data_IF_715800557189
#
_entry.id   IF_715800557189
#
_cell.length_a   1.000
_cell.length_b   1.000
_cell.length_c   1.000
_cell.angle_alpha   90.00
_cell.angle_beta   90.00
_cell.angle_gamma   90.00
#
_symmetry.space_group_name_H-M   'P 1'
#
loop_
_entity.id
_entity.type
_entity.pdbx_description
1 polymer ?
#
# COMPACT_ATOMS: atom_id res chain seq x y z
N UNK A 1 -21.84 -17.46 -2.86
CA UNK A 1 -20.22 -17.21 -3.53
C UNK A 1 -19.44 -16.63 -2.87
N UNK A 2 -18.00 -17.10 -2.77
CA UNK A 2 -16.96 -16.35 -1.68
C UNK A 2 -16.37 -15.14 -2.37
N UNK A 3 -15.87 -14.80 -1.77
CA UNK A 3 -14.94 -13.06 -2.74
C UNK A 3 -14.00 -12.74 -1.50
N UNK A 4 -12.74 -13.01 -1.85
CA UNK A 4 -11.79 -12.96 -1.04
C UNK A 4 -11.62 -11.18 -1.01
N UNK A 5 -11.58 -10.44 -0.16
CA UNK A 5 -11.74 -9.02 -0.13
C UNK A 5 -10.93 -8.38 1.28
N UNK A 6 -10.49 -9.44 1.60
CA UNK A 6 -9.83 -9.37 2.77
C UNK A 6 -8.40 -8.52 3.05
N UNK A 7 -8.02 -8.04 2.75
CA UNK A 7 -6.32 -7.55 2.10
C UNK A 7 -5.13 -8.16 2.19
N UNK A 8 -4.20 -8.14 2.34
CA UNK A 8 -3.01 -8.24 1.77
C UNK A 8 -2.61 -9.53 2.73
N UNK A 9 -3.07 -10.03 3.60
CA UNK A 9 -3.19 -10.80 4.25
C UNK A 9 -4.44 -12.10 4.10
N UNK A 10 -4.78 -12.19 3.11
CA UNK A 10 -5.70 -12.62 2.75
C UNK A 10 -6.24 -14.19 3.18
N UNK A 11 -7.28 -14.82 4.09
CA UNK A 11 -7.26 -16.60 4.87
C UNK A 11 -7.95 -16.92 3.60
N UNK A 12 -8.47 -16.25 2.68
CA UNK A 12 -9.29 -16.62 1.52
C UNK A 12 -8.18 -17.26 0.66
N UNK A 13 -7.39 -16.21 0.40
CA UNK A 13 -6.05 -17.05 -0.40
C UNK A 13 -5.07 -18.00 -0.17
N UNK A 14 -5.16 -17.44 1.40
CA UNK A 14 -4.16 -19.20 1.73
C UNK A 14 -5.00 -19.98 2.07
N UNK A 15 -6.44 -20.78 1.91
CA UNK A 15 -7.17 -21.72 2.22
C UNK A 15 -7.27 -22.29 0.48
N UNK A 16 -6.82 -21.18 -0.54
CA UNK A 16 -6.99 -21.85 -2.03
C UNK A 16 -5.75 -22.39 -2.44
N UNK A 17 -4.85 -21.52 -2.07
CA UNK A 17 -3.48 -22.00 -2.30
C UNK A 17 -2.21 -22.40 -1.52
N UNK A 18 -2.85 -22.76 0.13
CA UNK A 18 -1.65 -22.76 1.38
C UNK A 18 -1.02 -22.15 1.35
N UNK A 19 -0.56 -22.12 2.64
CA UNK A 19 0.21 -20.99 3.39
C UNK A 19 1.33 -20.51 2.68
N UNK A 20 2.30 -21.30 1.90
CA UNK A 20 3.44 -20.72 1.15
C UNK A 20 3.44 -20.20 0.08
N UNK A 21 2.19 -20.64 -0.29
CA UNK A 21 1.92 -20.05 -1.80
C UNK A 21 1.11 -18.64 -2.03
N UNK A 22 0.34 -18.32 -1.06
CA UNK A 22 -0.31 -17.19 -0.75
C UNK A 22 0.45 -16.17 0.43
N UNK A 23 1.26 -16.66 1.11
CA UNK A 23 2.55 -15.80 1.55
C UNK A 23 3.10 -14.91 0.52
N UNK A 24 3.50 -13.20 1.40
CA UNK A 24 3.83 -12.05 0.48
C UNK A 24 5.45 -12.16 0.60
N UNK A 25 5.86 -11.94 -0.68
CA UNK A 25 7.24 -11.83 -1.42
C UNK A 25 7.82 -10.45 -0.80
N UNK A 26 9.03 -10.57 0.19
CA UNK A 26 9.44 -9.15 0.22
C UNK A 26 9.98 -8.43 -0.89
N UNK A 27 10.12 -7.31 -1.04
CA UNK A 27 10.76 -6.54 -2.22
C UNK A 27 12.08 -5.78 -1.73
N UNK A 28 13.20 -6.94 -1.98
CA UNK A 28 14.37 -6.89 -1.19
C UNK A 28 14.16 -6.58 -0.12
N UNK A 29 15.12 -5.79 0.66
CA UNK A 29 15.20 -5.43 1.82
C UNK A 29 15.09 -3.89 2.17
N UNK A 30 13.51 -3.80 2.06
CA UNK A 30 13.07 -2.64 2.19
C UNK A 30 11.89 -2.45 3.29
N UNK A 31 12.12 -0.88 3.84
CA UNK A 31 10.46 -1.50 5.06
C UNK A 31 10.36 -0.22 5.07
N UNK A 32 9.81 0.04 5.89
CA UNK A 32 8.88 1.89 6.60
C UNK A 32 8.19 1.09 8.08
N UNK A 33 8.49 2.31 8.74
CA UNK A 33 7.67 2.57 10.19
C UNK A 33 6.26 3.62 9.83
N UNK A 34 5.24 3.20 9.69
CA UNK A 34 4.07 4.11 9.84
C UNK A 34 4.01 4.78 11.23
N UNK A 35 3.63 5.65 11.33
CA UNK A 35 3.41 6.83 12.50
C UNK A 35 2.34 6.97 12.54
N UNK A 36 1.49 7.49 13.55
CA UNK A 36 0.35 8.56 13.68
C UNK A 36 0.66 8.87 14.97
N UNK A 37 0.62 10.45 14.51
CA UNK A 37 0.91 11.45 15.74
C UNK A 37 -0.31 12.54 15.75
N UNK A 38 -0.43 13.21 17.05
CA UNK A 38 -0.86 14.35 17.26
C UNK A 38 0.15 15.39 17.36
N UNK A 39 -0.15 16.88 17.46
CA UNK A 39 0.96 17.66 17.59
C UNK A 39 0.34 18.82 17.71
N UNK A 40 1.33 19.98 18.26
CA UNK A 40 0.71 21.28 19.41
C UNK A 40 -0.47 22.03 18.04
N UNK A 41 -1.48 22.49 17.74
CA UNK A 41 -1.72 23.63 17.49
C UNK A 41 -0.85 24.59 16.46
N UNK A 42 0.15 24.91 16.71
CA UNK A 42 0.81 25.57 15.73
C UNK A 42 1.64 24.69 14.64
N UNK A 43 2.24 23.58 15.43
CA UNK A 43 2.68 22.20 14.72
C UNK A 43 1.91 22.23 13.34
N UNK A 44 0.79 21.62 13.84
CA UNK A 44 -0.21 21.21 12.85
C UNK A 44 -0.89 21.89 12.12
N UNK A 45 -0.99 23.37 12.57
CA UNK A 45 -1.39 24.49 11.15
C UNK A 45 -0.31 24.52 10.29
N UNK A 46 1.10 24.10 11.15
CA UNK A 46 2.55 24.34 9.98
C UNK A 46 2.70 23.31 9.05
N UNK A 47 2.27 21.83 9.69
CA UNK A 47 2.08 21.14 8.24
C UNK A 47 1.02 21.03 6.90
N UNK A 48 0.50 22.01 7.07
CA UNK A 48 -1.24 22.23 6.08
C UNK A 48 -0.50 23.73 5.76
N UNK A 49 0.24 24.40 5.94
CA UNK A 49 0.44 25.90 5.31
C UNK A 49 1.38 25.71 4.06
N UNK A 50 0.93 26.86 3.19
CA UNK A 50 1.56 26.55 2.11
C UNK A 50 3.09 26.97 2.04
N UNK A 51 3.91 26.25 1.53
CA UNK A 51 3.92 26.08 -0.26
C UNK A 51 3.41 24.36 0.17
N UNK A 52 3.29 24.27 1.11
CA UNK A 52 2.67 22.17 1.31
C UNK A 52 1.06 21.89 1.25
N UNK A 53 1.09 21.09 0.17
CA UNK A 53 -0.33 20.70 -0.02
C UNK A 53 -1.16 20.55 1.29
N UNK A 54 -2.25 20.72 1.12
CA UNK A 54 -3.06 20.64 3.06
C UNK A 54 -3.58 19.36 3.28
N UNK A 55 -3.33 18.23 2.33
CA UNK A 55 -3.84 16.97 2.88
C UNK A 55 -2.81 16.07 2.49
N UNK A 56 -2.11 16.58 1.60
CA UNK A 56 -0.60 14.97 2.00
C UNK A 56 0.37 16.01 1.16
N UNK A 57 1.68 15.15 1.23
CA UNK A 57 2.88 15.47 0.79
C UNK A 57 3.58 14.20 0.85
N UNK A 58 4.51 14.61 0.02
CA UNK A 58 5.69 13.31 -0.96
C UNK A 58 6.74 13.63 -0.82
N UNK A 59 7.91 13.47 -0.22
CA UNK A 59 9.03 13.66 -0.57
C UNK A 59 10.20 12.54 -0.89
N UNK A 60 11.05 12.48 -2.19
CA UNK A 60 11.52 11.78 -2.49
C UNK A 60 13.34 12.56 -1.68
N UNK A 61 14.05 11.65 -1.11
CA UNK A 61 15.67 11.59 -1.24
C UNK A 61 16.57 11.11 -1.50
N UNK A 62 17.52 11.88 -1.99
CA UNK A 62 18.55 11.47 -3.01
C UNK A 62 19.10 10.06 -2.15
N UNK A 63 19.50 10.12 -0.98
CA UNK A 63 19.63 8.69 0.04
C UNK A 63 19.03 7.56 -0.14
N UNK A 64 18.24 7.39 -1.29
CA UNK A 64 17.02 6.68 -1.65
C UNK A 64 16.06 6.48 -0.24
N UNK A 65 15.50 7.56 0.44
CA UNK A 65 14.10 7.82 1.25
C UNK A 65 13.45 8.28 0.61
N UNK A 66 11.90 7.51 0.37
CA UNK A 66 10.43 7.91 0.12
C UNK A 66 9.33 7.65 1.54
N UNK A 67 9.49 9.33 1.48
CA UNK A 67 8.45 9.84 2.87
C UNK A 67 7.01 10.27 2.26
N UNK A 68 6.40 10.31 2.66
CA UNK A 68 4.78 10.29 3.13
C UNK A 68 4.39 10.92 4.34
N UNK A 69 3.51 12.35 4.08
CA UNK A 69 3.41 12.89 5.18
C UNK A 69 1.72 13.26 5.07
N UNK A 70 0.56 13.16 5.28
CA UNK A 70 -0.81 13.35 5.28
C UNK A 70 -1.75 13.57 6.75
N UNK A 71 -2.69 14.21 6.35
CA UNK A 71 -3.69 14.66 7.52
C UNK A 71 -4.24 13.09 7.65
N UNK A 72 -4.70 12.37 8.50
CA UNK A 72 -5.69 10.90 8.23
C UNK A 72 -6.64 11.45 9.07
N UNK A 73 -6.89 12.57 10.00
CA UNK A 73 -8.33 13.14 10.62
C UNK A 73 -8.01 14.21 10.78
N UNK A 74 -9.08 15.48 10.13
CA UNK A 74 -9.06 16.61 10.12
C UNK A 74 -10.53 17.11 10.66
N UNK A 75 -11.20 16.45 10.75
CA UNK A 75 -13.05 16.64 11.09
C UNK A 75 -13.13 17.78 12.00
N UNK A 76 -12.69 17.91 13.05
CA UNK A 76 -12.48 19.11 13.67
C UNK A 76 -11.87 20.36 13.41
N UNK A 77 -12.45 21.31 12.54
CA UNK A 77 -11.30 22.24 12.28
C UNK A 77 -11.13 23.27 12.89
N UNK A 78 -11.82 23.56 14.31
CA UNK A 78 -11.41 24.71 15.13
C UNK A 78 -10.71 23.90 16.31
N UNK A 79 -9.85 22.73 16.49
CA UNK A 79 -9.06 22.35 17.14
C UNK A 79 -7.90 21.69 16.07
N UNK A 80 -7.16 21.95 15.90
CA UNK A 80 -5.98 21.25 15.19
C UNK A 80 -4.76 20.38 15.75
N UNK A 81 -4.96 20.60 17.28
CA UNK A 81 -4.50 19.74 18.04
C UNK A 81 -5.15 18.22 17.90
N UNK A 82 -6.33 18.68 17.79
CA UNK A 82 -6.94 17.03 17.83
C UNK A 82 -6.41 15.96 16.47
N UNK A 83 -6.10 16.85 15.26
CA UNK A 83 -6.18 16.26 14.09
C UNK A 83 -4.91 15.35 14.39
N UNK A 84 -5.03 13.70 13.64
CA UNK A 84 -4.02 13.09 13.85
C UNK A 84 -3.03 12.93 12.26
N UNK A 85 -2.06 13.20 12.37
CA UNK A 85 -1.15 13.04 11.32
C UNK A 85 -0.90 11.81 10.40
N UNK A 86 -0.21 11.07 9.37
CA UNK A 86 -0.24 9.83 9.20
C UNK A 86 1.30 10.10 8.53
N UNK A 87 2.32 9.37 9.10
CA UNK A 87 3.66 9.78 8.04
C UNK A 87 4.55 8.41 7.96
N UNK A 88 5.23 7.96 7.02
CA UNK A 88 6.44 7.20 7.44
C UNK A 88 7.64 7.77 5.94
N UNK A 89 8.32 7.26 6.75
CA UNK A 89 9.98 7.33 5.61
C UNK A 89 10.05 5.82 5.59
N UNK A 90 10.12 5.18 3.99
CA UNK A 90 10.58 4.25 3.70
C UNK A 90 11.88 4.10 3.28
N UNK A 91 12.58 3.04 3.44
CA UNK A 91 14.62 2.81 3.65
C UNK A 91 14.78 1.50 3.74
N UNK A 92 16.05 1.50 2.82
CA UNK A 92 16.63 -0.18 3.05
C UNK A 92 17.13 -0.47 4.40
N UNK A 93 16.40 -1.51 4.89
CA UNK A 93 16.96 -2.18 6.29
C UNK A 93 18.68 -2.47 5.72
N UNK A 94 19.64 -2.19 6.87
CA UNK A 94 20.84 -2.30 7.26
C UNK A 94 21.09 -4.00 7.24
N UNK A 95 21.75 -4.73 6.69
CA UNK A 95 22.06 -5.92 6.61
C UNK A 95 22.29 -6.88 7.91
N UNK A 96 21.82 -7.56 7.55
CA UNK A 96 21.47 -8.79 9.00
C UNK A 96 20.36 -8.02 10.10
N UNK A 97 19.30 -6.72 9.97
CA UNK A 97 18.80 -6.27 10.74
C UNK A 97 17.33 -7.12 10.76
N UNK A 98 16.70 -7.21 11.71
CA UNK A 98 15.70 -7.75 11.71
C UNK A 98 14.84 -6.71 12.57
N UNK A 99 14.03 -5.83 12.22
CA UNK A 99 13.28 -5.05 13.20
C UNK A 99 11.79 -5.55 13.33
N UNK A 100 11.37 -6.59 12.75
CA UNK A 100 10.19 -6.90 13.44
C UNK A 100 9.23 -7.08 14.58
N UNK A 101 11.06 -7.06 15.70
CA UNK A 101 10.99 -7.32 16.94
C UNK A 101 10.96 -6.22 17.82
N UNK A 102 11.27 -5.48 16.95
CA UNK A 102 12.07 -3.85 17.45
C UNK A 102 10.36 -3.06 18.01
N UNK A 103 10.81 -2.42 19.83
CA UNK A 103 9.71 -1.98 19.91
C UNK A 103 9.18 -0.63 19.17
N UNK A 104 7.91 -0.26 19.31
CA UNK A 104 7.49 1.14 18.71
C UNK A 104 8.74 2.41 18.86
N UNK A 105 8.88 2.40 20.23
CA UNK A 105 9.85 3.40 20.71
C UNK A 105 11.57 3.62 19.82
N UNK A 106 11.77 2.54 19.79
CA UNK A 106 12.62 1.66 18.78
C UNK A 106 12.93 2.06 17.56
N UNK A 107 11.94 1.81 16.85
CA UNK A 107 11.38 2.16 15.59
C UNK A 107 11.07 3.53 15.15
N UNK A 108 10.28 4.32 16.21
CA UNK A 108 10.42 5.93 15.83
C UNK A 108 11.96 6.47 16.26
N UNK A 109 12.68 6.00 17.52
CA UNK A 109 14.46 6.11 17.34
C UNK A 109 15.11 6.21 16.30
N UNK A 110 14.67 4.99 15.46
CA UNK A 110 15.69 4.64 14.41
C UNK A 110 15.02 5.83 13.20
N UNK A 111 13.62 5.93 13.48
CA UNK A 111 13.34 7.04 12.03
C UNK A 111 13.60 8.22 12.39
N UNK A 112 13.63 8.87 13.53
CA UNK A 112 14.51 10.05 14.19
C UNK A 112 15.78 10.39 13.20
N UNK A 113 16.57 9.02 13.95
CA UNK A 113 18.38 9.56 13.59
C UNK A 113 18.06 9.31 12.16
N UNK A 114 17.59 8.38 11.01
CA UNK A 114 17.88 8.35 9.52
C UNK A 114 17.15 9.90 9.16
N UNK A 115 16.37 10.74 9.60
CA UNK A 115 15.57 12.15 9.09
C UNK A 115 16.95 13.02 9.79
N UNK A 116 17.64 12.85 10.89
CA UNK A 116 18.83 13.97 11.55
C UNK A 116 19.93 13.09 10.74
N UNK A 117 20.13 12.54 10.26
CA UNK A 117 21.68 11.99 9.54
C UNK A 117 21.74 12.12 8.61
N UNK A 118 20.65 12.34 7.65
CA UNK A 118 20.30 12.15 6.19
C UNK A 118 19.58 13.40 5.77
N UNK A 119 20.39 15.22 6.12
CA UNK A 119 20.02 16.39 6.05
C UNK A 119 18.57 16.79 5.37
N UNK A 120 17.08 16.04 6.19
CA UNK A 120 15.76 16.34 5.80
C UNK A 120 15.43 17.57 5.67
N UNK A 121 14.45 17.75 4.98
CA UNK A 121 13.89 19.40 5.20
C UNK A 121 12.56 19.19 5.36
N UNK A 122 12.03 20.19 6.02
CA UNK A 122 10.53 20.29 5.87
C UNK A 122 9.49 20.32 5.35
N UNK A 123 8.37 19.22 5.38
CA UNK A 123 8.24 19.13 6.69
C UNK A 123 8.40 18.17 7.51
N UNK A 124 9.28 16.84 6.44
CA UNK A 124 10.23 15.74 7.07
C UNK A 124 10.75 15.88 8.07
N UNK A 125 11.73 16.47 8.41
CA UNK A 125 12.46 17.14 9.22
C UNK A 125 11.80 17.65 10.81
N UNK A 126 10.63 18.35 10.48
CA UNK A 126 10.29 18.53 11.32
C UNK A 126 9.20 17.65 12.01
N UNK A 127 8.36 16.86 11.55
CA UNK A 127 7.55 15.96 11.81
C UNK A 127 8.12 15.08 13.07
N UNK A 128 9.24 14.74 12.48
CA UNK A 128 9.93 13.35 13.13
C UNK A 128 10.55 14.31 14.02
N UNK A 129 11.13 15.68 13.94
CA UNK A 129 11.21 15.99 15.58
C UNK A 129 10.62 15.97 16.39
N UNK A 130 9.44 16.38 15.96
CA UNK A 130 8.07 17.05 16.90
C UNK A 130 7.27 15.49 17.62
N UNK A 131 7.63 13.92 17.03
CA UNK A 131 7.26 13.08 17.63
C UNK A 131 7.71 12.58 19.21
N UNK A 132 6.62 12.14 20.18
CA UNK A 132 7.52 11.85 21.23
C UNK A 132 7.98 10.52 21.17
N UNK A 133 8.73 9.98 21.65
CA UNK A 133 9.21 8.36 21.75
C UNK A 133 8.01 6.73 22.15
N UNK A 134 6.66 8.48 22.63
CA UNK A 134 5.84 7.07 23.51
C UNK A 134 4.27 7.02 22.49
N UNK A 135 4.59 7.30 21.53
CA UNK A 135 4.02 7.12 20.12
C UNK A 135 3.17 5.90 20.25
N UNK A 136 1.72 5.39 20.67
CA UNK A 136 1.46 4.47 20.78
C UNK A 136 1.25 3.47 19.10
N UNK A 137 0.75 4.78 17.91
CA UNK A 137 0.42 4.49 16.78
C UNK A 137 1.38 3.96 15.77
N UNK A 138 1.94 2.78 15.96
CA UNK A 138 3.39 2.74 15.59
C UNK A 138 3.35 1.54 14.56
N UNK A 139 3.23 1.27 13.02
CA UNK A 139 3.11 -0.33 12.56
C UNK A 139 4.50 -0.10 11.87
N UNK A 140 5.10 -1.22 11.80
CA UNK A 140 6.41 -1.37 11.29
C UNK A 140 6.09 -2.38 9.80
N UNK A 141 6.52 -2.44 8.72
CA UNK A 141 6.15 -3.09 7.88
C UNK A 141 7.33 -2.81 6.78
N UNK A 142 7.29 -4.61 6.40
CA UNK A 142 8.11 -4.62 5.05
C UNK A 142 7.83 -3.98 4.03
N UNK A 143 8.42 -3.73 2.80
CA UNK A 143 7.39 -3.46 1.70
C UNK A 143 7.44 -5.22 0.89
N UNK A 144 6.28 -5.44 0.24
CA UNK A 144 5.82 -6.54 0.20
C UNK A 144 5.02 -6.68 -0.84
N UNK A 145 4.82 -7.87 -1.50
CA UNK A 145 4.14 -8.09 -3.36
C UNK A 145 3.64 -9.83 -2.69
N UNK A 146 2.17 -9.74 -4.19
CA UNK A 146 2.27 -10.80 -4.27
C UNK A 146 1.59 -10.68 -5.79
N UNK A 147 2.50 -11.33 -6.90
CA UNK A 147 1.94 -10.84 -8.03
C UNK A 147 1.60 -12.40 -8.71
N UNK A 148 -0.40 -12.25 -9.04
CA UNK A 148 -1.17 -13.24 -9.41
C UNK A 148 -0.64 -13.75 -10.44
N UNK A 149 -0.03 -13.13 -11.32
CA UNK A 149 0.22 -13.77 -12.68
C UNK A 149 1.83 -15.13 -12.37
N UNK A 150 1.99 -15.19 -11.65
CA UNK A 150 2.66 -15.99 -11.38
C UNK A 150 2.28 -17.62 -11.29
N UNK A 151 2.87 -18.55 -12.31
CA UNK A 151 2.77 -19.84 -11.82
C UNK A 151 2.42 -20.64 -10.76
N UNK A 152 3.04 -20.66 -9.64
CA UNK A 152 2.67 -20.92 -8.26
C UNK A 152 1.42 -20.35 -7.71
N UNK A 153 1.11 -19.23 -8.12
CA UNK A 153 0.09 -18.61 -7.56
C UNK A 153 -1.49 -19.06 -8.54
N UNK A 154 -1.46 -19.39 -9.11
CA UNK A 154 -2.80 -20.09 -9.48
C UNK A 154 -3.56 -21.08 -8.89
N UNK A 155 -4.98 -20.49 -8.63
CA UNK A 155 -5.65 -21.20 -7.53
C UNK A 155 -7.28 -21.78 -8.35
N UNK A 156 -7.49 -22.60 -7.86
CA UNK A 156 -8.92 -23.10 -8.36
C UNK A 156 -10.10 -22.50 -8.09
N UNK A 157 -10.82 -22.36 -9.04
CA UNK A 157 -11.91 -20.91 -8.47
C UNK A 157 -13.60 -21.98 -8.03
N UNK A 158 -13.22 -23.15 -7.68
CA UNK A 158 -14.22 -24.34 -7.01
C UNK A 158 -15.45 -24.24 -7.76
N UNK A 159 -15.18 -24.51 -9.30
CA UNK A 159 -16.51 -24.41 -10.35
C UNK A 159 -16.83 -23.00 -10.00
N UNK A 160 -16.39 -21.57 -9.77
CA UNK A 160 -16.71 -19.90 -9.98
C UNK A 160 -17.46 -20.50 -8.67
N UNK A 161 -17.20 -20.71 -7.56
CA UNK A 161 -17.59 -20.30 -6.48
C UNK A 161 -16.78 -19.30 -5.53
N UNK A 162 -15.56 -19.50 -5.65
CA UNK A 162 -14.47 -19.09 -4.42
C UNK A 162 -13.87 -17.73 -5.85
N UNK A 163 -13.66 -16.22 -5.68
CA UNK A 163 -12.40 -15.36 -6.22
C UNK A 163 -12.03 -14.80 -5.28
N UNK A 164 -10.64 -14.09 -5.77
CA UNK A 164 -10.23 -12.84 -5.00
C UNK A 164 -10.05 -11.88 -5.70
N UNK A 165 -9.88 -10.30 -4.85
CA UNK A 165 -10.04 -9.06 -5.82
C UNK A 165 -9.36 -8.11 -4.39
N UNK A 166 -9.16 -7.05 -4.72
CA UNK A 166 -8.26 -6.20 -4.31
C UNK A 166 -6.45 -6.49 -3.62
N UNK A 167 -6.39 -6.27 -2.83
CA UNK A 167 -5.01 -7.15 -2.15
C UNK A 167 -5.42 -8.31 -1.59
N UNK A 168 -6.36 -8.73 -1.46
CA UNK A 168 -6.24 -10.22 -1.52
C UNK A 168 -5.72 -11.12 -2.61
N UNK A 169 -6.05 -10.60 -3.94
CA UNK A 169 -5.86 -10.89 -5.21
C UNK A 169 -4.31 -10.35 -5.99
N UNK A 170 -3.85 -9.16 -5.23
CA UNK A 170 -2.66 -8.56 -5.98
C UNK A 170 -2.23 -7.17 -5.54
N UNK A 171 -1.98 -7.90 -4.27
CA UNK A 171 -1.05 -6.70 -3.24
C UNK A 171 0.08 -5.90 -3.69
N UNK A 172 0.23 -4.98 -3.52
CA UNK A 172 1.21 -4.19 -4.12
C UNK A 172 1.97 -2.93 -3.47
N UNK A 173 3.29 -2.82 -3.65
CA UNK A 173 3.66 -1.49 -2.78
C UNK A 173 2.68 0.22 -2.83
N UNK A 174 2.68 0.78 -2.23
CA UNK A 174 2.13 1.63 -2.13
C UNK A 174 2.71 3.26 -3.09
N UNK A 175 4.07 2.50 -3.23
CA UNK A 175 4.45 3.85 -4.00
C UNK A 175 4.12 4.92 -5.47
N UNK A 176 3.26 3.65 -5.69
CA UNK A 176 2.86 4.06 -7.03
C UNK A 176 1.54 4.46 -7.03
N UNK A 177 0.53 4.41 -6.17
CA UNK A 177 -0.30 4.36 -5.46
C UNK A 177 -1.30 4.11 -6.36
N UNK A 178 -1.92 2.72 -6.87
CA UNK A 178 -2.15 2.18 -7.49
C UNK A 178 -2.96 0.97 -7.00
N UNK A 179 -2.94 0.47 -5.53
CA UNK A 179 -3.47 -0.33 -4.91
C UNK A 179 -5.40 -0.13 -5.09
N UNK A 180 -5.63 1.03 -4.85
CA UNK A 180 -7.06 1.28 -4.56
C UNK A 180 -7.68 1.63 -5.68
N UNK A 181 -7.02 2.08 -7.04
CA UNK A 181 -7.60 2.32 -8.17
C UNK A 181 -7.83 0.56 -8.73
N UNK A 182 -7.55 -0.35 -8.49
CA UNK A 182 -7.20 -1.59 -8.94
C UNK A 182 -8.31 -2.18 -7.92
N UNK A 183 -8.32 -2.04 -6.59
CA UNK A 183 -9.31 -2.74 -6.05
C UNK A 183 -10.87 -2.31 -6.37
N UNK A 184 -11.21 -0.58 -6.85
CA UNK A 184 -12.26 -0.03 -7.44
C UNK A 184 -12.66 -0.89 -8.48
N UNK A 185 -11.57 -1.38 -9.25
CA UNK A 185 -11.86 -1.35 -10.65
C UNK A 185 -12.47 -2.72 -10.23
N UNK A 186 -11.84 -3.95 -9.86
CA UNK A 186 -11.97 -5.10 -9.14
C UNK A 186 -13.72 -5.69 -8.60
N UNK A 187 -14.03 -4.58 -7.97
CA UNK A 187 -15.37 -4.28 -7.61
C UNK A 187 -16.53 -4.52 -8.46
N UNK A 188 -16.10 -3.09 -9.52
CA UNK A 188 -17.11 -2.68 -10.64
C UNK A 188 -17.13 -4.41 -11.53
N UNK A 189 -16.22 -5.18 -11.70
CA UNK A 189 -16.06 -5.91 -12.70
C UNK A 189 -16.62 -7.16 -12.08
N UNK A 190 -16.48 -7.10 -10.92
CA UNK A 190 -17.27 -8.43 -10.44
C UNK A 190 -18.39 -8.26 -10.01
N UNK A 191 -19.25 -7.04 -9.57
CA UNK A 191 -20.60 -6.92 -9.98
C UNK A 191 -21.02 -7.21 -11.18
N UNK A 192 -20.45 -6.25 -12.04
CA UNK A 192 -21.00 -6.69 -13.72
C UNK A 192 -21.04 -8.54 -13.90
N UNK A 193 -20.03 -9.07 -13.31
CA UNK A 193 -19.96 -10.83 -13.85
C UNK A 193 -21.16 -11.12 -12.99
N UNK A 194 -21.30 -11.02 -11.43
CA UNK A 194 -22.19 -11.24 -10.70
C UNK A 194 -23.33 -11.28 -11.20
N UNK A 195 -23.81 -9.89 -11.77
CA UNK A 195 -25.15 -9.37 -12.35
C UNK A 195 -25.20 -10.13 -13.82
N UNK A 196 -24.68 -10.83 -14.20
CA UNK A 196 -24.85 -11.38 -15.88
C UNK A 196 -24.83 -12.33 -15.69
N UNK A 197 -24.48 -12.91 -14.12
CA UNK A 197 -24.61 -14.69 -14.31
C UNK A 197 -26.15 -15.24 -13.45
N UNK A 198 -26.25 -14.34 -12.62
CA UNK A 198 -27.05 -14.76 -10.92
C UNK A 198 -28.19 -13.78 -11.28
N UNK A 199 -29.08 -13.82 -12.72
CA UNK A 199 -30.33 -12.92 -13.14
C UNK A 199 -31.65 -13.12 -12.24
N UNK A 200 -31.94 -14.64 -12.00
CA UNK A 200 -33.42 -15.10 -11.19
C UNK A 200 -32.92 -16.07 -10.61
N UNK A 201 -34.03 -16.11 -9.56
CA UNK A 201 -33.95 -17.42 -8.70
C UNK A 201 -33.47 -18.76 -9.03
N UNK A 202 -33.87 -19.07 -10.32
CA UNK A 202 -33.41 -20.07 -10.68
C UNK A 202 -31.82 -20.74 -10.92
N UNK A 203 -31.70 -21.30 -9.70
CA UNK A 203 -30.20 -21.62 -10.08
C UNK A 203 -29.79 -21.74 -11.16
N UNK A 204 -28.10 -21.19 -10.47
CA UNK A 204 -26.88 -20.61 -12.43
C UNK A 204 -26.40 -21.99 -12.51
N UNK A 205 -26.42 -22.51 -13.94
CA UNK A 205 -25.29 -23.80 -14.16
C UNK A 205 -24.29 -23.08 -13.71
N UNK A 206 -23.00 -24.40 -13.13
CA UNK A 206 -21.78 -24.39 -12.70
C UNK A 206 -20.91 -23.94 -13.79
N UNK A 207 -21.34 -24.46 -14.88
CA UNK A 207 -20.36 -24.02 -16.28
C UNK A 207 -20.47 -22.45 -16.03
N UNK A 208 -21.57 -22.12 -16.62
CA UNK A 208 -21.74 -20.83 -16.55
C UNK A 208 -21.22 -19.64 -15.55
N UNK A 209 -21.23 -20.12 -14.35
CA UNK A 209 -20.64 -19.26 -13.11
C UNK A 209 -19.53 -19.42 -13.60
N UNK A 210 -18.30 -20.49 -13.37
CA UNK A 210 -17.12 -20.70 -13.71
C UNK A 210 -16.50 -20.01 -15.03
N UNK A 211 -17.33 -19.94 -16.30
CA UNK A 211 -17.09 -19.22 -17.36
C UNK A 211 -16.16 -18.36 -17.12
N UNK A 212 -17.85 -17.56 -16.20
CA UNK A 212 -17.87 -15.92 -16.25
C UNK A 212 -16.50 -15.08 -15.15
N UNK A 213 -16.11 -16.09 -14.12
CA UNK A 213 -15.40 -16.02 -13.35
C UNK A 213 -13.60 -16.19 -14.00
N UNK A 214 -13.80 -17.11 -14.56
CA UNK A 214 -12.49 -17.22 -15.27
C UNK A 214 -12.00 -15.96 -16.25
N UNK A 215 -13.42 -15.51 -16.45
CA UNK A 215 -13.07 -14.19 -17.64
C UNK A 215 -12.65 -13.23 -17.04
N UNK A 216 -13.53 -12.56 -15.69
CA UNK A 216 -13.33 -12.08 -14.42
C UNK A 216 -11.49 -12.07 -14.01
N UNK A 217 -10.97 -13.15 -13.35
CA UNK A 217 -9.94 -13.29 -13.01
C UNK A 217 -8.85 -13.30 -14.33
N UNK A 218 -9.22 -13.80 -15.74
CA UNK A 218 -8.13 -13.44 -16.60
C UNK A 218 -7.84 -11.92 -16.80
N UNK A 219 -8.91 -10.88 -16.43
CA UNK A 219 -8.65 -9.55 -16.59
C UNK A 219 -8.07 -8.56 -15.37
N UNK A 220 -8.67 -9.18 -14.45
CA UNK A 220 -7.87 -8.96 -13.06
C UNK A 220 -6.28 -9.12 -13.01
N UNK A 221 -6.08 -10.55 -13.19
CA UNK A 221 -4.97 -11.07 -12.87
C UNK A 221 -3.74 -10.96 -13.89
N UNK A 222 -4.06 -10.10 -15.17
CA UNK A 222 -3.33 -9.38 -16.43
C UNK A 222 -2.95 -8.18 -15.46
N UNK A 223 -3.91 -7.30 -15.41
CA UNK A 223 -3.61 -5.95 -14.90
C UNK A 223 -3.29 -5.92 -13.46
N UNK A 224 -3.78 -6.75 -12.53
CA UNK A 224 -3.31 -5.80 -11.43
C UNK A 224 -2.00 -6.90 -11.18
N UNK A 225 -1.24 -7.78 -11.90
CA UNK A 225 -0.34 -8.12 -11.62
C UNK A 225 0.68 -7.46 -12.44
N UNK A 226 0.25 -6.82 -13.35
CA UNK A 226 1.32 -6.05 -14.07
C UNK A 226 1.26 -4.81 -13.31
N UNK A 227 0.46 -4.33 -12.50
CA UNK A 227 1.16 -3.26 -11.74
C UNK A 227 1.32 -3.50 -10.32
N UNK A 228 1.60 -4.73 -9.89
CA UNK A 228 2.27 -5.28 -8.74
C UNK A 228 3.50 -5.45 -9.58
N UNK A 229 4.25 -6.13 -10.67
CA UNK A 229 5.41 -5.67 -10.92
C UNK A 229 6.11 -4.55 -11.36
N UNK A 230 5.33 -3.46 -11.75
CA UNK A 230 5.65 -2.02 -12.08
C UNK A 230 5.87 -1.02 -10.45
N UNK A 231 5.20 -1.67 -9.33
CA UNK A 231 5.52 -1.14 -7.88
C UNK A 231 6.70 -1.81 -7.51
N UNK A 232 6.99 -2.90 -7.62
CA UNK A 232 8.32 -3.59 -7.65
C UNK A 232 8.95 -3.07 -8.32
N UNK A 233 9.16 -2.81 -9.62
CA UNK A 233 10.28 -2.14 -9.88
C UNK A 233 10.37 -0.94 -9.34
N UNK A 234 9.25 -0.13 -9.72
CA UNK A 234 9.38 1.39 -8.91
C UNK A 234 10.02 1.59 -7.61
N UNK A 235 9.72 0.47 -6.39
CA UNK A 235 10.35 0.29 -5.50
C UNK A 235 12.24 0.06 -5.11
N UNK A 236 12.56 -0.34 -6.03
CA UNK A 236 13.85 -0.46 -6.50
C UNK A 236 14.20 0.83 -7.11
N UNK A 237 13.59 1.69 -7.81
CA UNK A 237 13.86 3.12 -8.65
C UNK A 237 14.52 3.74 -7.42
N UNK A 238 12.80 3.99 -6.79
CA UNK A 238 13.13 4.85 -5.80
C UNK A 238 14.08 4.95 -4.51
N UNK A 239 14.58 3.18 -4.25
CA UNK A 239 15.28 3.91 -3.41
C UNK A 239 16.37 2.80 -3.29
N UNK A 240 17.30 3.46 -5.21
CA UNK A 240 18.26 3.40 -5.73
C UNK A 240 18.61 4.77 -6.34
N UNK A 241 20.01 4.42 -6.73
CA UNK A 241 21.05 5.57 -7.33
C UNK A 241 20.04 6.50 -8.54
N UNK A 242 19.02 5.84 -9.33
CA UNK A 242 18.13 6.48 -10.32
C UNK A 242 16.92 7.18 -10.25
N UNK A 243 16.33 7.13 -8.67
CA UNK A 243 15.30 7.19 -8.39
C UNK A 243 14.85 8.08 -8.89
N UNK A 244 15.37 9.33 -9.59
CA UNK A 244 14.96 10.63 -10.96
C UNK A 244 14.22 9.96 -11.73
N UNK A 245 14.28 8.85 -12.25
CA UNK A 245 13.35 7.96 -13.61
C UNK A 245 12.29 7.34 -12.60
N UNK A 246 12.18 7.40 -11.51
CA UNK A 246 10.81 6.63 -11.13
C UNK A 246 9.62 7.27 -11.60
N UNK A 247 8.58 6.69 -11.12
CA UNK A 247 7.11 7.59 -11.20
C UNK A 247 6.82 8.53 -11.30
N UNK A 248 7.37 8.65 -9.86
CA UNK A 248 7.06 9.84 -9.11
C UNK A 248 7.37 11.24 -9.65
N UNK A 249 8.65 11.33 -10.18
CA UNK A 249 9.14 12.43 -10.88
C UNK A 249 8.82 12.58 -12.10
N UNK A 250 8.87 11.91 -12.66
CA UNK A 250 8.60 11.75 -14.39
C UNK A 250 7.36 11.56 -14.73
N UNK A 251 6.31 11.23 -14.03
CA UNK A 251 5.06 11.29 -13.97
C UNK A 251 4.03 11.85 -12.99
N UNK A 252 4.54 12.05 -11.99
CA UNK A 252 3.70 12.67 -10.81
C UNK A 252 2.74 12.22 -10.41
N UNK A 253 1.57 12.08 -9.63
CA UNK A 253 0.37 11.45 -9.33
C UNK A 253 -1.15 11.74 -10.01
N UNK A 254 -0.64 12.77 -10.95
CA UNK A 254 -2.00 13.17 -11.87
C UNK A 254 -2.89 11.85 -12.43
N UNK A 255 -4.10 12.07 -12.83
CA UNK A 255 -5.31 11.11 -12.92
C UNK A 255 -4.34 11.09 -14.84
N UNK A 256 -3.86 11.52 -15.49
CA UNK A 256 -3.48 11.26 -16.56
C UNK A 256 -2.41 9.95 -16.77
N UNK A 257 -1.29 10.19 -15.94
CA UNK A 257 -0.53 9.24 -15.91
C UNK A 257 -0.41 7.90 -14.88
N UNK A 258 -1.36 7.95 -14.45
CA UNK A 258 -2.00 6.30 -13.46
C UNK A 258 -3.12 5.90 -14.46
N UNK A 259 -3.43 6.39 -15.77
CA UNK A 259 -4.56 5.78 -16.91
C UNK A 259 -3.81 4.95 -17.48
#
# INVERSE_FOLDING_TARGET
MVIGCDGAHSKVRELLLGHERAALQPIGDFATATIYSKHTREHALQLRARPCHPLYQIGLHQKGFVSWLCVHNAEDKDHPENWTFFNYTSYRLPPGVDQSKWSKADLIRYQKNIVKENDFVDPFKSIYAWLSDDEENVLYTRLMDWDPRSPDHAWDNREGRVTLAGDAAHPMSFQRGQGLNNALQDALELRNTIASVWKDDDGVPATARKDALNAYEKQMIERGGKEVQLSRENTFMVHGENFQNSHLPTKGLNAESQA
#
